data_IF_843230705889
#
_entry.id   IF_843230705889
#
_cell.length_a   1.000
_cell.length_b   1.000
_cell.length_c   1.000
_cell.angle_alpha   90.00
_cell.angle_beta   90.00
_cell.angle_gamma   90.00
#
_symmetry.space_group_name_H-M   'P 1'
#
loop_
_entity.id
_entity.type
_entity.pdbx_description
1 polymer ?
#
# COMPACT_ATOMS: atom_id res chain seq x y z
N UNK A 1 -9.06 -13.42 23.98
CA UNK A 1 -7.88 -13.56 22.92
C UNK A 1 -8.14 -13.06 21.52
N UNK A 2 -9.21 -13.53 20.64
CA UNK A 2 -9.60 -12.98 19.20
C UNK A 2 -9.38 -11.68 18.90
N UNK A 3 -10.22 -11.02 20.33
CA UNK A 3 -10.24 -9.58 20.05
C UNK A 3 -9.44 -8.70 20.18
N UNK A 4 -8.19 -8.63 20.74
CA UNK A 4 -6.75 -8.23 20.62
C UNK A 4 -6.31 -8.34 19.25
N UNK A 5 -6.34 -10.29 18.85
CA UNK A 5 -6.05 -9.81 17.24
C UNK A 5 -6.32 -9.18 15.86
N UNK A 6 -7.89 -9.50 16.60
CA UNK A 6 -8.64 -8.70 15.35
C UNK A 6 -8.69 -7.16 14.90
N UNK A 7 -8.64 -6.50 16.57
CA UNK A 7 -8.11 -5.25 16.55
C UNK A 7 -6.70 -4.53 16.01
N UNK A 8 -5.82 -5.53 16.35
CA UNK A 8 -4.46 -5.46 15.76
C UNK A 8 -4.12 -5.36 14.24
N UNK A 9 -5.02 -6.38 13.57
CA UNK A 9 -5.04 -6.80 12.16
C UNK A 9 -5.94 -6.01 11.42
N UNK A 10 -6.91 -5.04 12.08
CA UNK A 10 -7.51 -3.84 11.66
C UNK A 10 -6.44 -2.43 11.63
N UNK A 11 -5.66 -2.14 12.94
CA UNK A 11 -5.03 -1.36 12.69
C UNK A 11 -3.97 -1.91 11.97
N UNK A 12 -3.85 -2.72 11.60
CA UNK A 12 -2.21 -2.97 10.61
C UNK A 12 -2.74 -2.81 9.42
N UNK A 13 -3.17 -3.24 9.04
CA UNK A 13 -4.49 -3.15 7.45
C UNK A 13 -5.07 -1.50 7.29
N UNK A 14 -5.33 -0.94 8.21
CA UNK A 14 -5.38 0.77 8.37
C UNK A 14 -4.50 1.32 7.93
N UNK A 15 -3.13 1.22 8.73
CA UNK A 15 -1.95 1.51 8.25
C UNK A 15 -1.34 1.54 7.13
N UNK A 16 -1.44 -0.02 6.77
CA UNK A 16 -0.58 -0.07 5.17
C UNK A 16 -1.51 1.05 3.95
N UNK A 17 -2.48 0.97 4.55
CA UNK A 17 -3.60 1.86 3.36
C UNK A 17 -3.16 3.13 3.69
N UNK A 18 -3.16 3.79 5.15
CA UNK A 18 -2.38 4.95 5.47
C UNK A 18 -1.28 5.13 4.02
N UNK A 19 -0.50 4.29 4.68
CA UNK A 19 0.75 4.72 3.92
C UNK A 19 0.58 4.09 2.58
N UNK A 20 0.15 3.58 2.31
CA UNK A 20 -0.35 3.78 0.82
C UNK A 20 -0.57 5.24 -0.42
N UNK A 21 -1.93 5.87 0.51
CA UNK A 21 -2.89 6.79 0.10
C UNK A 21 -1.67 7.96 0.49
N UNK A 22 -1.26 8.17 1.92
CA UNK A 22 0.16 8.90 2.18
C UNK A 22 1.10 9.32 0.67
N UNK A 23 1.71 8.00 0.15
CA UNK A 23 2.69 8.32 -1.25
C UNK A 23 1.89 8.85 -1.96
N UNK A 24 0.86 8.26 -2.65
CA UNK A 24 0.09 9.15 -3.48
C UNK A 24 -0.39 10.38 -3.31
N UNK A 25 -0.18 10.93 -2.20
CA UNK A 25 -0.48 12.57 -1.52
C UNK A 25 0.58 13.32 -2.00
N UNK A 26 1.70 12.51 -1.26
CA UNK A 26 2.99 13.23 -0.97
C UNK A 26 3.40 13.63 -2.79
N UNK A 27 3.71 12.60 -3.58
CA UNK A 27 3.57 12.66 -5.25
C UNK A 27 2.51 14.20 -5.68
N UNK A 28 1.25 14.22 -5.90
CA UNK A 28 0.77 15.44 -5.75
C UNK A 28 0.85 16.60 -5.30
N UNK A 29 1.90 16.37 -4.33
CA UNK A 29 2.60 17.63 -3.61
C UNK A 29 3.51 18.55 -3.98
N UNK A 30 4.62 17.02 -4.30
CA UNK A 30 5.59 17.54 -4.99
C UNK A 30 5.69 17.69 -6.64
N UNK A 31 4.34 17.45 -7.44
CA UNK A 31 4.21 17.67 -8.41
C UNK A 31 3.49 19.20 -8.76
N UNK A 32 2.86 19.22 -7.86
CA UNK A 32 2.02 20.92 -7.62
C UNK A 32 3.17 21.89 -7.22
N UNK A 33 3.02 22.99 -8.37
CA UNK A 33 4.01 24.48 -7.73
C UNK A 33 3.86 25.76 -7.14
N UNK A 34 2.56 25.22 -6.71
CA UNK A 34 1.56 26.36 -6.05
C UNK A 34 0.83 25.88 -4.65
N UNK A 35 1.38 26.58 -3.23
CA UNK A 35 0.66 26.52 -2.12
C UNK A 35 -1.42 26.43 -2.17
N UNK A 36 -2.04 26.79 -3.26
CA UNK A 36 -3.11 27.06 -3.00
C UNK A 36 -3.67 25.77 -3.99
N UNK A 37 -2.87 25.28 -5.10
CA UNK A 37 -3.17 23.88 -5.87
C UNK A 37 -2.57 22.35 -4.66
N UNK A 38 -1.91 22.79 -3.74
CA UNK A 38 -2.00 22.24 -2.79
C UNK A 38 -2.64 21.95 -1.69
N UNK A 39 -3.06 22.82 -1.22
CA UNK A 39 -4.02 22.84 -0.16
C UNK A 39 -5.52 22.68 -0.70
N UNK A 40 -5.89 22.74 -2.21
CA UNK A 40 -6.94 21.79 -2.73
C UNK A 40 -7.19 20.10 -3.13
N UNK A 41 -5.75 19.74 -3.27
CA UNK A 41 -5.60 18.61 -3.04
C UNK A 41 -5.72 17.95 -1.97
N UNK A 42 -5.38 18.15 -0.87
CA UNK A 42 -5.34 17.77 0.37
C UNK A 42 -7.02 17.89 0.80
N UNK A 43 -7.44 18.84 0.55
CA UNK A 43 -8.72 19.34 1.01
C UNK A 43 -9.72 18.59 0.24
N UNK A 44 -9.61 17.98 -1.16
CA UNK A 44 -10.08 17.19 -2.08
C UNK A 44 -9.98 16.10 -1.51
N UNK A 45 -9.20 15.60 -1.14
CA UNK A 45 -8.36 14.05 -0.34
C UNK A 45 -9.12 13.85 1.07
N UNK A 46 -9.25 14.65 1.48
CA UNK A 46 -9.43 14.39 2.82
C UNK A 46 -11.25 14.55 2.84
N UNK A 47 -12.10 14.89 2.28
CA UNK A 47 -13.41 15.32 1.73
C UNK A 47 -14.12 14.29 0.87
N UNK A 48 -13.05 13.19 0.05
CA UNK A 48 -13.54 11.95 -0.26
C UNK A 48 -13.34 11.07 0.22
N UNK A 49 -12.44 10.90 1.59
CA UNK A 49 -11.98 9.91 2.60
C UNK A 49 -13.48 10.20 3.18
N UNK A 50 -13.63 11.21 3.87
CA UNK A 50 -14.87 11.73 4.61
C UNK A 50 -15.90 11.28 4.41
N UNK A 51 -16.30 11.49 2.85
CA UNK A 51 -17.32 11.01 2.04
C UNK A 51 -17.64 9.86 2.09
N UNK A 52 -16.32 8.51 2.19
CA UNK A 52 -16.26 6.93 2.11
C UNK A 52 -16.63 6.59 4.01
N UNK A 53 -15.80 7.49 4.90
CA UNK A 53 -16.41 6.85 6.14
C UNK A 53 -17.65 7.25 6.79
N UNK A 54 -18.24 8.21 6.10
CA UNK A 54 -20.14 8.56 6.20
C UNK A 54 -20.40 7.43 5.60
N UNK A 55 -20.38 7.36 4.20
CA UNK A 55 -21.10 5.84 3.31
C UNK A 55 -20.97 4.80 4.15
N UNK A 56 -20.20 4.48 4.64
CA UNK A 56 -19.86 3.60 5.44
C UNK A 56 -20.26 3.33 6.94
N UNK A 57 -20.62 4.46 7.32
CA UNK A 57 -21.31 4.31 8.86
C UNK A 57 -22.87 4.52 8.48
N UNK A 58 -23.66 5.26 7.42
CA UNK A 58 -25.01 5.10 7.20
C UNK A 58 -25.26 3.54 6.88
N UNK A 59 -24.38 2.60 5.70
CA UNK A 59 -24.39 1.62 5.67
C UNK A 59 -24.48 0.71 6.59
N UNK A 60 -23.67 0.59 7.73
CA UNK A 60 -23.50 -0.27 8.89
C UNK A 60 -24.27 0.52 9.68
N UNK A 61 -24.77 1.39 9.83
CA UNK A 61 -26.21 1.79 10.88
C UNK A 61 -27.61 1.43 10.52
N UNK A 62 -27.94 1.35 8.89
CA UNK A 62 -29.07 1.14 8.45
C UNK A 62 -29.42 0.18 8.49
N UNK A 63 -28.68 -0.76 8.08
CA UNK A 63 -28.76 -2.22 7.61
C UNK A 63 -27.83 -3.70 8.24
N UNK A 64 -29.34 -4.95 8.31
CA UNK A 64 -28.50 -5.45 9.16
C UNK A 64 -27.57 -6.43 8.62
N UNK A 65 -26.48 -6.18 9.17
CA UNK A 65 -24.85 -7.50 8.71
C UNK A 65 -25.68 -8.60 8.55
N UNK A 66 -26.24 -8.88 8.85
CA UNK A 66 -26.32 -10.71 8.28
C UNK A 66 -26.99 -11.02 7.19
N UNK A 67 -28.26 -10.24 6.53
CA UNK A 67 -29.05 -9.94 5.46
C UNK A 67 -28.18 -9.54 4.27
N UNK A 68 -27.30 -9.21 4.66
CA UNK A 68 -26.45 -8.54 4.05
C UNK A 68 -24.85 -9.58 3.22
N UNK A 69 -24.66 -10.73 4.19
CA UNK A 69 -23.39 -11.21 4.52
C UNK A 69 -23.16 -12.08 2.93
N UNK A 70 -24.49 -12.83 2.02
CA UNK A 70 -24.13 -12.99 1.18
C UNK A 70 -23.57 -12.60 0.03
N UNK A 71 -24.14 -11.02 0.03
CA UNK A 71 -23.69 -10.16 -1.23
C UNK A 71 -22.17 -9.66 -0.81
N UNK A 72 -21.81 -9.96 0.54
CA UNK A 72 -20.46 -9.13 0.78
C UNK A 72 -19.30 -10.54 0.43
N UNK A 73 -19.68 -11.66 1.05
CA UNK A 73 -18.68 -12.88 -0.07
C UNK A 73 -18.50 -12.70 -1.12
N UNK A 74 -20.08 -12.41 -2.29
CA UNK A 74 -18.92 -12.34 -3.35
C UNK A 74 -18.70 -11.30 -3.85
N UNK A 75 -18.87 -9.99 -2.87
CA UNK A 75 -18.29 -8.53 -3.27
C UNK A 75 -16.66 -9.16 -3.20
N UNK A 76 -16.15 -9.41 -1.46
CA UNK A 76 -15.13 -9.85 -1.17
C UNK A 76 -14.31 -10.89 -2.07
N UNK A 77 -14.73 -11.95 -2.69
CA UNK A 77 -14.70 -12.48 -4.11
C UNK A 77 -13.86 -11.76 -5.73
N UNK A 78 -14.58 -10.70 -5.41
CA UNK A 78 -14.62 -10.37 -6.74
C UNK A 78 -13.39 -9.27 -6.48
N UNK A 79 -13.29 -8.75 -4.95
CA UNK A 79 -12.56 -7.79 -4.36
C UNK A 79 -10.94 -8.38 -4.75
N UNK A 80 -10.87 -9.48 -4.46
CA UNK A 80 -9.30 -10.32 -4.56
C UNK A 80 -8.71 -10.68 -5.62
N UNK A 81 -10.04 -11.03 -6.73
CA UNK A 81 -9.31 -10.57 -8.05
C UNK A 81 -8.95 -9.20 -8.50
N UNK A 82 -9.77 -8.48 -8.26
CA UNK A 82 -9.66 -6.68 -8.94
C UNK A 82 -7.90 -6.27 -7.59
N UNK A 83 -7.94 -6.62 -6.64
CA UNK A 83 -6.63 -6.07 -5.67
C UNK A 83 -5.40 -7.05 -6.85
N UNK A 84 -5.51 -8.48 -6.94
CA UNK A 84 -4.42 -9.10 -7.82
C UNK A 84 -4.26 -8.38 -9.02
N UNK A 85 -4.93 -8.07 -9.66
CA UNK A 85 -5.13 -7.18 -10.90
C UNK A 85 -4.08 -5.70 -10.72
N UNK A 86 -4.84 -5.46 -9.41
CA UNK A 86 -4.06 -3.82 -9.33
C UNK A 86 -3.03 -3.76 -8.43
N UNK A 87 -2.26 -5.00 -7.86
CA UNK A 87 -1.05 -5.37 -7.75
C UNK A 87 -0.34 -5.61 -8.48
N UNK A 88 -0.37 -6.41 -9.94
CA UNK A 88 0.31 -6.22 -11.03
C UNK A 88 0.24 -5.00 -11.81
N UNK A 89 -0.43 -4.45 -11.97
CA UNK A 89 -0.55 -2.94 -12.72
C UNK A 89 0.67 -1.75 -11.96
N UNK A 90 0.35 -2.21 -10.27
CA UNK A 90 1.23 -1.53 -9.61
C UNK A 90 2.86 -1.99 -10.58
N UNK A 91 2.93 -2.78 -10.14
CA UNK A 91 4.77 -3.68 -10.28
C UNK A 91 4.54 -3.40 -11.70
N UNK A 92 4.12 -3.34 -12.20
CA UNK A 92 4.27 -2.89 -14.13
C UNK A 92 4.76 -1.69 -14.09
N UNK A 93 3.81 -0.61 -13.44
CA UNK A 93 3.77 0.75 -13.84
C UNK A 93 5.23 1.84 -12.61
N UNK A 94 5.53 0.21 -11.67
CA UNK A 94 6.67 0.85 -10.61
C UNK A 94 7.82 0.65 -11.54
N UNK A 95 8.38 -0.72 -12.30
CA UNK A 95 9.47 -0.98 -12.92
C UNK A 95 9.14 0.13 -14.43
N UNK A 96 8.13 0.55 -14.97
CA UNK A 96 8.56 1.32 -16.06
C UNK A 96 8.63 2.76 -15.05
N UNK A 97 8.69 3.38 -14.06
CA UNK A 97 9.05 4.71 -13.82
C UNK A 97 10.26 4.62 -13.24
N UNK A 98 10.45 3.51 -12.55
CA UNK A 98 12.16 3.50 -12.34
C UNK A 98 13.17 3.41 -13.76
N UNK A 99 13.03 2.60 -14.66
CA UNK A 99 13.37 2.23 -16.32
C UNK A 99 13.24 3.68 -16.62
N UNK A 100 12.60 4.94 -16.38
CA UNK A 100 12.47 6.05 -17.10
C UNK A 100 13.89 6.83 -17.00
N UNK A 101 14.80 6.53 -18.21
CA UNK A 101 15.98 8.03 -18.09
C UNK A 101 15.65 8.94 -17.60
N UNK A 102 16.71 9.76 -16.49
CA UNK A 102 16.77 11.01 -16.39
C UNK A 102 16.67 12.10 -17.22
N UNK A 103 15.84 12.29 -17.58
CA UNK A 103 15.58 13.19 -18.85
C UNK A 103 14.30 13.71 -19.69
N UNK A 104 13.50 12.34 -19.49
CA UNK A 104 12.04 12.49 -19.83
C UNK A 104 11.04 13.51 -19.27
N UNK A 105 10.98 14.49 -19.16
CA UNK A 105 10.12 15.38 -18.01
C UNK A 105 8.26 15.13 -18.14
N UNK A 106 7.93 13.97 -19.21
CA UNK A 106 6.87 13.96 -19.28
C UNK A 106 6.24 13.51 -18.06
N UNK A 107 5.12 14.11 -17.27
CA UNK A 107 4.53 13.50 -16.05
C UNK A 107 3.90 12.60 -16.06
N UNK A 108 4.25 11.43 -14.90
CA UNK A 108 3.43 10.28 -15.19
C UNK A 108 2.14 10.39 -14.43
N UNK A 109 1.18 9.70 -14.58
CA UNK A 109 0.10 9.99 -13.99
C UNK A 109 0.10 8.73 -13.08
N UNK A 110 0.98 8.05 -12.50
CA UNK A 110 1.11 7.16 -11.55
C UNK A 110 0.51 7.14 -10.02
N UNK A 111 0.32 8.25 -9.97
CA UNK A 111 -0.01 8.80 -8.40
C UNK A 111 -1.54 8.53 -8.37
N UNK A 112 -2.35 8.51 -9.65
CA UNK A 112 -3.14 8.52 -9.78
C UNK A 112 -4.29 7.00 -9.23
N UNK A 113 -3.17 6.08 -9.05
CA UNK A 113 -3.37 4.61 -9.17
C UNK A 113 -2.94 4.59 -7.49
N UNK A 114 -2.48 4.90 -6.86
CA UNK A 114 -2.10 4.99 -5.28
C UNK A 114 -3.15 5.96 -4.44
N UNK A 115 -3.76 6.85 -5.53
CA UNK A 115 -4.63 7.76 -4.62
C UNK A 115 -6.34 6.86 -4.31
N UNK A 116 -6.58 6.56 -5.62
CA UNK A 116 -7.71 5.51 -5.57
C UNK A 116 -7.66 4.69 -4.73
N UNK A 117 -8.75 4.52 -3.98
CA UNK A 117 -9.34 3.34 -2.32
C UNK A 117 -9.49 2.57 -3.60
N UNK A 118 -8.61 0.96 -3.61
CA UNK A 118 -9.10 -0.05 -3.40
C UNK A 118 -10.15 -0.74 -3.45
N UNK A 119 -10.66 -1.93 -3.74
CA UNK A 119 -12.18 -2.53 -3.13
C UNK A 119 -11.48 -3.36 -1.76
N UNK A 120 -10.44 -3.55 -1.87
CA UNK A 120 -9.91 -4.28 -0.55
C UNK A 120 -9.75 -3.32 0.46
N UNK A 121 -9.41 -1.78 -0.01
CA UNK A 121 -9.17 -1.24 1.43
C UNK A 121 -11.08 -0.35 1.26
N UNK A 122 -11.63 -0.51 0.67
CA UNK A 122 -13.14 -0.02 1.74
C UNK A 122 -13.32 -0.80 1.96
N UNK A 123 -13.41 -2.53 2.03
CA UNK A 123 -13.71 -3.37 2.67
C UNK A 123 -13.20 -3.39 3.95
N UNK A 124 -11.93 -3.01 4.62
CA UNK A 124 -11.15 -2.63 5.41
C UNK A 124 -12.01 -1.50 6.35
N UNK A 125 -12.11 -0.44 5.69
CA UNK A 125 -12.91 0.61 6.23
C UNK A 125 -13.61 0.17 6.75
N UNK A 126 -15.15 -0.30 6.25
CA UNK A 126 -15.96 -1.47 6.34
C UNK A 126 -16.31 -1.75 7.57
N UNK A 127 -15.12 -2.68 7.26
CA UNK A 127 -15.18 -3.71 8.65
C UNK A 127 -14.22 -3.12 9.86
N UNK A 128 -13.65 -2.06 9.76
CA UNK A 128 -13.14 -1.28 10.99
C UNK A 128 -14.50 -0.60 11.85
N UNK A 129 -15.53 0.15 10.99
CA UNK A 129 -16.53 1.11 10.84
C UNK A 129 -17.28 -0.08 11.71
N UNK A 130 -17.65 -1.06 10.98
CA UNK A 130 -18.69 -2.48 11.75
C UNK A 130 -18.15 -2.60 13.04
N UNK A 131 -17.35 -3.01 13.00
CA UNK A 131 -16.35 -3.61 14.35
C UNK A 131 -16.65 -2.63 15.47
N UNK A 132 -16.07 -1.72 15.38
CA UNK A 132 -16.16 -0.40 16.13
C UNK A 132 -17.70 0.46 16.57
N UNK A 133 -18.54 0.49 15.67
CA UNK A 133 -19.93 0.34 15.94
C UNK A 133 -20.19 -1.20 16.94
N UNK A 134 -19.99 -1.99 16.71
CA UNK A 134 -20.51 -3.45 17.31
C UNK A 134 -19.82 -2.95 19.14
N UNK A 135 -18.96 -3.00 19.11
CA UNK A 135 -18.06 -2.25 20.43
C UNK A 135 -18.70 -1.73 20.96
N UNK A 136 -19.08 0.07 20.41
CA UNK A 136 -19.46 1.18 21.58
C UNK A 136 -20.54 1.50 20.60
N UNK A 137 -22.06 0.63 20.54
CA UNK A 137 -23.36 1.34 20.00
C UNK A 137 -23.64 2.67 20.53
N UNK A 138 -23.52 3.20 21.87
CA UNK A 138 -24.13 4.06 22.69
C UNK A 138 -22.79 5.81 21.76
N UNK A 139 -21.29 5.60 21.11
CA UNK A 139 -20.53 6.41 21.02
C UNK A 139 -20.08 5.99 19.11
N UNK A 140 -21.25 5.68 18.45
CA UNK A 140 -20.47 5.53 17.26
C UNK A 140 -20.17 6.83 16.57
N UNK A 141 -21.09 7.76 16.45
CA UNK A 141 -20.42 8.78 15.73
C UNK A 141 -18.61 9.43 16.29
N UNK A 142 -18.73 9.46 17.85
CA UNK A 142 -17.42 9.77 18.41
C UNK A 142 -16.15 8.90 17.97
N UNK A 143 -16.59 7.50 17.98
CA UNK A 143 -15.85 6.11 17.29
C UNK A 143 -15.34 6.58 16.18
N UNK A 144 -16.32 6.65 15.31
CA UNK A 144 -16.00 7.14 13.57
C UNK A 144 -15.39 8.20 13.22
N UNK A 145 -15.24 9.56 14.13
CA UNK A 145 -14.69 10.76 14.13
C UNK A 145 -12.98 10.04 14.46
N UNK A 146 -13.39 9.54 15.66
CA UNK A 146 -11.64 8.83 16.13
C UNK A 146 -10.99 8.26 15.07
N UNK A 147 -11.49 7.25 14.56
CA UNK A 147 -11.49 6.56 13.32
C UNK A 147 -10.76 7.13 12.13
N UNK A 148 -11.46 8.55 11.71
CA UNK A 148 -11.16 8.79 10.96
C UNK A 148 -10.01 9.73 10.86
N UNK A 149 -9.95 10.26 11.91
CA UNK A 149 -8.77 11.32 12.96
C UNK A 149 -7.59 10.79 12.52
N UNK A 150 -7.56 9.19 13.03
CA UNK A 150 -6.43 8.40 13.29
C UNK A 150 -5.96 7.85 11.73
N UNK A 151 -6.86 7.52 10.63
CA UNK A 151 -6.37 7.59 9.56
C UNK A 151 -6.09 9.08 8.59
N UNK A 152 -6.29 10.02 9.13
CA UNK A 152 -5.65 11.13 9.09
C UNK A 152 -4.08 11.56 9.23
N UNK A 153 -3.94 11.25 10.64
CA UNK A 153 -3.25 11.38 11.24
C UNK A 153 -1.73 10.27 11.26
N UNK A 154 -2.09 8.93 10.51
CA UNK A 154 -1.48 8.62 9.68
C UNK A 154 -0.73 8.80 8.53
N UNK A 155 -1.84 9.40 7.67
CA UNK A 155 -1.60 9.60 6.41
C UNK A 155 -0.82 11.48 6.92
N UNK A 156 -0.94 11.96 7.21
CA UNK A 156 0.00 13.38 7.51
C UNK A 156 1.37 12.58 8.23
N UNK A 157 1.24 11.72 8.98
CA UNK A 157 2.66 11.26 9.38
C UNK A 157 3.48 10.11 8.70
N UNK A 158 2.62 9.71 7.94
CA UNK A 158 3.41 9.09 6.50
C UNK A 158 3.90 10.66 5.63
N UNK A 159 3.05 11.51 5.60
CA UNK A 159 3.47 12.49 4.46
C UNK A 159 4.71 13.36 4.56
N UNK A 160 5.03 13.61 6.76
CA UNK A 160 5.67 13.92 7.01
C UNK A 160 7.19 13.20 6.65
N UNK A 161 6.97 11.47 7.00
CA UNK A 161 8.80 11.11 7.02
C UNK A 161 8.81 11.19 5.51
N UNK A 162 7.94 11.14 4.81
CA UNK A 162 8.57 11.15 3.19
C UNK A 162 8.81 12.18 3.00
N UNK A 163 8.52 13.13 3.40
CA UNK A 163 8.93 14.88 2.93
C UNK A 163 10.35 15.10 3.75
N UNK A 164 10.97 14.75 5.10
CA UNK A 164 11.67 14.48 5.41
C UNK A 164 12.83 13.57 5.33
N UNK A 165 12.47 12.12 4.51
CA UNK A 165 13.30 11.38 3.90
C UNK A 165 13.88 12.13 2.76
N UNK A 166 12.87 12.68 1.48
CA UNK A 166 13.33 13.50 0.41
C UNK A 166 14.11 14.49 0.46
N UNK A 167 13.68 15.77 1.58
CA UNK A 167 15.18 16.73 1.55
C UNK A 167 16.17 16.03 2.26
N UNK A 168 16.79 14.68 2.90
CA UNK A 168 17.42 14.13 3.29
C UNK A 168 18.48 13.54 2.01
N UNK A 169 17.53 12.82 0.90
CA UNK A 169 17.95 12.08 0.08
C UNK A 169 18.65 12.74 -1.03
N UNK A 170 17.85 13.82 -1.51
CA UNK A 170 17.93 14.82 -2.60
C UNK A 170 17.52 13.69 -3.49
N UNK A 171 16.48 12.65 -3.73
CA UNK A 171 16.16 11.98 -4.32
C UNK A 171 14.75 12.61 -5.38
N UNK A 172 15.23 12.48 -6.57
CA UNK A 172 14.01 12.70 -7.31
C UNK A 172 12.57 11.95 -6.97
N UNK A 173 11.16 12.79 -7.32
CA UNK A 173 10.13 11.93 -6.25
C UNK A 173 9.25 10.82 -6.98
N UNK A 174 9.94 10.83 -8.50
CA UNK A 174 9.74 9.76 -9.01
C UNK A 174 10.50 8.57 -8.70
N UNK A 175 11.57 8.52 -8.36
CA UNK A 175 11.69 7.46 -7.83
C UNK A 175 11.75 6.55 -6.42
N UNK A 176 11.61 7.80 -5.69
CA UNK A 176 11.11 7.15 -4.44
C UNK A 176 9.59 6.98 -4.55
N UNK A 177 8.90 7.21 -5.48
CA UNK A 177 7.44 6.78 -5.67
C UNK A 177 7.60 5.29 -6.03
N UNK A 178 8.11 5.11 -7.37
CA UNK A 178 8.30 3.89 -7.88
C UNK A 178 8.82 3.17 -6.93
N UNK A 179 9.47 3.28 -6.18
CA UNK A 179 10.40 2.12 -5.17
C UNK A 179 9.39 2.01 -4.01
N UNK A 180 8.61 2.79 -3.53
CA UNK A 180 7.41 2.45 -2.53
C UNK A 180 6.18 2.12 -3.58
N UNK A 181 6.21 2.40 -4.40
CA UNK A 181 5.18 1.57 -5.03
C UNK A 181 5.54 0.00 -5.84
N UNK A 182 6.68 -0.42 -5.86
CA UNK A 182 6.50 -1.47 -6.21
C UNK A 182 6.69 -2.31 -4.82
N UNK A 183 7.34 -1.65 -3.51
CA UNK A 183 7.46 -2.60 -2.31
C UNK A 183 5.98 -2.63 -1.65
N UNK A 184 4.79 -1.68 -1.43
CA UNK A 184 3.78 -2.07 -1.68
C UNK A 184 3.23 -3.00 -2.60
N UNK A 185 3.44 -3.01 -4.15
CA UNK A 185 2.68 -3.95 -4.64
C UNK A 185 3.27 -5.72 -4.61
N UNK A 186 4.43 -5.49 -4.43
CA UNK A 186 5.16 -7.03 -3.94
C UNK A 186 4.95 -7.23 -2.58
N UNK A 187 4.45 -6.46 -1.37
CA UNK A 187 3.55 -6.54 -0.16
C UNK A 187 2.37 -7.23 -0.19
N UNK A 188 1.45 -6.68 -1.32
CA UNK A 188 0.28 -6.99 -1.44
C UNK A 188 0.15 -8.46 -2.71
N UNK A 189 1.03 -8.29 -3.04
CA UNK A 189 1.16 -10.38 -3.97
C UNK A 189 1.47 -10.93 -3.42
N UNK A 190 2.72 -10.93 -2.33
CA UNK A 190 2.55 -11.67 -1.29
C UNK A 190 1.58 -11.91 0.20
N UNK A 191 0.88 -11.21 -0.27
CA UNK A 191 -0.25 -11.37 1.19
C UNK A 191 -1.10 -11.78 -0.16
N UNK A 192 -1.44 -11.77 -0.80
CA UNK A 192 -2.60 -12.44 -1.87
C UNK A 192 -2.13 -14.14 -1.66
N UNK A 193 -1.02 -14.60 -2.00
CA UNK A 193 0.02 -15.46 -2.79
C UNK A 193 -0.52 -16.47 -1.25
N UNK A 194 -0.08 -15.81 0.15
CA UNK A 194 0.16 -16.18 1.27
C UNK A 194 -1.32 -16.53 2.33
N UNK A 195 -2.41 -15.62 1.82
CA UNK A 195 -3.68 -15.93 2.57
C UNK A 195 -3.97 -17.50 2.68
N UNK A 196 -4.41 -17.86 1.13
CA UNK A 196 -5.19 -18.84 0.15
C UNK A 196 -4.35 -20.24 1.40
N UNK A 197 -3.29 -20.16 1.67
CA UNK A 197 -2.54 -21.32 2.10
C UNK A 197 -2.67 -21.68 3.59
N UNK A 198 -3.06 -20.37 4.21
CA UNK A 198 -3.58 -20.56 5.43
C UNK A 198 -5.36 -21.37 5.56
N UNK A 199 -5.97 -21.07 5.23
CA UNK A 199 -7.33 -21.57 4.97
C UNK A 199 -7.74 -22.92 4.77
N UNK A 200 -6.75 -23.95 4.04
CA UNK A 200 -6.74 -25.07 4.18
C UNK A 200 -6.37 -25.99 5.24
N UNK A 201 -5.54 -25.04 6.39
CA UNK A 201 -4.90 -25.53 7.53
C UNK A 201 -5.47 -26.63 8.00
N UNK A 202 -7.22 -25.82 8.35
CA UNK A 202 -7.91 -26.71 9.05
C UNK A 202 -8.35 -28.02 8.93
N UNK A 203 -8.65 -27.76 7.51
CA UNK A 203 -9.24 -29.24 6.73
C UNK A 203 -7.97 -29.95 6.75
N UNK A 204 -6.95 -29.49 6.88
CA UNK A 204 -5.86 -30.82 6.83
C UNK A 204 -5.70 -30.81 8.21
N UNK A 205 -5.66 -30.66 9.03
CA UNK A 205 -5.71 -30.41 11.16
C UNK A 205 -6.77 -31.60 10.85
N UNK A 206 -7.97 -31.93 10.57
CA UNK A 206 -9.00 -32.20 10.81
C UNK A 206 -8.85 -33.80 9.64
N UNK A 207 -7.63 -33.53 8.45
CA UNK A 207 -7.74 -35.26 8.25
C UNK A 207 -6.54 -35.96 8.68
N UNK A 208 -6.00 -35.52 9.40
CA UNK A 208 -4.23 -35.48 10.59
C UNK A 208 -5.64 -36.22 11.41
N UNK A 209 -6.48 -35.62 12.13
CA UNK A 209 -7.33 -35.66 13.11
C UNK A 209 -8.14 -37.45 12.81
N UNK A 210 -8.71 -37.78 11.70
CA UNK A 210 -9.70 -38.40 11.62
C UNK A 210 -9.21 -39.53 10.50
N UNK A 211 -8.27 -39.67 9.85
CA UNK A 211 -7.23 -40.49 9.09
C UNK A 211 -7.83 -40.52 7.78
N UNK A 212 -6.55 -40.23 7.09
CA UNK A 212 -6.85 -40.42 5.54
C UNK A 212 -8.01 -41.22 4.86
N UNK A 213 -8.59 -40.47 3.47
CA UNK A 213 -8.54 -41.20 2.66
C UNK A 213 -7.94 -40.91 1.24
N UNK A 214 -7.26 -41.50 -0.32
CA UNK A 214 -6.22 -41.19 -0.42
C UNK A 214 -6.11 -39.81 -1.61
N UNK A 215 -5.83 -38.91 -1.75
CA UNK A 215 -5.86 -37.48 -2.70
C UNK A 215 -3.68 -36.85 -2.37
N UNK A 216 -2.90 -37.83 -2.63
CA UNK A 216 -2.02 -37.24 -2.64
C UNK A 216 -1.26 -36.74 -3.69
N UNK A 217 -1.68 -36.69 -4.66
CA UNK A 217 -1.38 -36.69 -6.27
C UNK A 217 -1.98 -35.13 -6.93
N UNK A 218 -3.20 -34.48 -6.32
CA UNK A 218 -3.01 -33.16 -6.41
C UNK A 218 -2.62 -32.54 -5.85
N UNK A 219 -1.84 -32.71 -4.27
CA UNK A 219 -0.83 -31.64 -3.30
C UNK A 219 0.10 -31.66 -4.51
N UNK A 220 0.93 -32.88 -4.64
CA UNK A 220 2.10 -32.70 -5.50
C UNK A 220 2.13 -31.59 -6.44
N UNK A 221 0.95 -31.53 -7.35
CA UNK A 221 1.15 -30.83 -8.49
C UNK A 221 0.97 -29.38 -7.88
N UNK A 222 -0.06 -28.88 -6.65
CA UNK A 222 -0.25 -27.84 -6.65
C UNK A 222 1.17 -27.21 -5.88
N UNK A 223 1.85 -28.22 -5.38
CA UNK A 223 3.59 -27.79 -4.72
C UNK A 223 4.21 -27.18 -5.53
N UNK A 224 4.09 -27.98 -6.77
CA UNK A 224 5.38 -27.83 -7.73
C UNK A 224 5.03 -26.62 -8.45
N UNK A 225 3.90 -26.08 -8.60
CA UNK A 225 3.66 -24.42 -9.51
C UNK A 225 4.38 -23.37 -8.21
N UNK A 226 3.60 -23.99 -6.75
CA UNK A 226 4.00 -22.91 -5.93
C UNK A 226 5.76 -22.92 -5.75
N UNK A 227 6.75 -23.84 -5.82
CA UNK A 227 8.19 -23.83 -5.77
C UNK A 227 8.27 -23.38 -7.34
N UNK A 228 8.12 -23.28 -8.35
CA UNK A 228 8.11 -22.72 -9.58
C UNK A 228 7.78 -21.25 -9.71
N UNK A 229 7.04 -20.69 -9.26
CA UNK A 229 6.35 -19.44 -8.64
C UNK A 229 7.60 -18.33 -7.75
N UNK A 230 7.47 -18.89 -6.73
CA UNK A 230 8.27 -18.19 -5.91
C UNK A 230 10.03 -18.13 -6.34
N UNK A 231 10.89 -19.32 -6.79
CA UNK A 231 11.87 -19.46 -7.86
C UNK A 231 11.76 -18.11 -8.89
N UNK A 232 10.84 -18.23 -9.93
CA UNK A 232 10.51 -17.37 -10.45
C UNK A 232 10.33 -15.78 -9.99
N UNK A 233 9.86 -15.73 -8.66
CA UNK A 233 9.74 -14.25 -7.87
C UNK A 233 11.60 -13.99 -7.06
N UNK A 234 11.91 -15.27 -6.86
CA UNK A 234 13.32 -14.96 -6.03
C UNK A 234 14.23 -14.41 -7.65
N UNK A 235 13.95 -15.23 -8.60
CA UNK A 235 14.69 -15.07 -9.92
C UNK A 235 14.67 -13.83 -10.12
N UNK A 236 13.09 -13.06 -10.05
CA UNK A 236 12.90 -11.75 -10.52
C UNK A 236 13.33 -10.45 -9.54
N UNK A 237 13.17 -10.92 -8.47
CA UNK A 237 13.88 -10.00 -7.24
C UNK A 237 15.00 -9.65 -7.23
N UNK A 238 15.89 -10.89 -7.55
CA UNK A 238 17.59 -10.92 -7.19
C UNK A 238 17.97 -10.30 -8.78
N UNK A 239 17.38 -10.75 -10.00
CA UNK A 239 17.92 -10.12 -11.19
C UNK A 239 17.56 -8.34 -11.01
N UNK A 240 16.08 -7.74 -10.40
CA UNK A 240 15.79 -6.15 -10.08
C UNK A 240 17.03 -6.12 -9.10
N UNK A 241 17.91 -6.86 -8.15
CA UNK A 241 18.58 -6.37 -7.38
C UNK A 241 19.82 -6.29 -7.56
N UNK A 242 20.11 -7.22 -8.55
CA UNK A 242 21.39 -7.60 -9.56
C UNK A 242 21.50 -6.14 -10.14
N UNK A 243 20.61 -5.74 -10.91
CA UNK A 243 20.50 -4.66 -11.76
C UNK A 243 20.91 -3.32 -11.03
N UNK A 244 20.43 -3.32 -9.59
CA UNK A 244 20.83 -2.40 -8.66
C UNK A 244 22.40 -2.25 -8.16
N UNK A 245 23.31 -1.79 -9.17
CA UNK A 245 24.88 -2.26 -8.89
C UNK A 245 25.14 -1.42 -7.47
N UNK A 246 25.67 -1.98 -6.40
CA UNK A 246 25.86 -2.14 -5.63
C UNK A 246 27.02 -0.59 -5.58
N UNK A 247 27.65 -0.39 -7.23
CA UNK A 247 28.62 0.91 -7.39
C UNK A 247 27.39 2.26 -7.35
N UNK A 248 26.22 2.63 -7.23
CA UNK A 248 25.57 3.34 -7.45
C UNK A 248 25.00 3.96 -5.87
N UNK A 249 25.02 3.07 -4.90
CA UNK A 249 24.52 3.19 -3.47
C UNK A 249 26.02 3.59 -2.65
N UNK A 250 26.89 2.82 -2.71
CA UNK A 250 28.19 3.56 -2.17
C UNK A 250 28.91 4.92 -3.05
N UNK A 251 28.66 5.07 -3.72
CA UNK A 251 28.98 6.50 -4.62
C UNK A 251 27.95 7.32 -3.78
N UNK A 252 26.83 7.30 -3.11
CA UNK A 252 26.37 8.23 -2.49
C UNK A 252 26.41 8.36 -1.33
N UNK A 253 27.23 7.59 -0.91
CA UNK A 253 27.66 7.97 0.94
C UNK A 253 29.04 8.48 0.74
N UNK A 254 29.35 8.44 -0.19
CA UNK A 254 31.09 9.68 -0.44
C UNK A 254 30.53 10.71 -0.44
N UNK A 255 30.61 11.92 0.16
CA UNK A 255 30.48 13.44 -0.87
C UNK A 255 31.72 13.54 -1.21
N UNK A 256 31.85 13.84 -2.28
CA UNK A 256 32.78 14.48 -3.37
C UNK A 256 33.15 15.92 -2.78
N UNK A 257 34.54 15.69 -2.70
CA UNK A 257 35.15 17.02 -1.90
C UNK A 257 34.79 18.47 -2.91
N UNK A 258 34.25 19.26 -2.55
CA UNK A 258 33.44 20.64 -3.09
C UNK A 258 34.82 21.02 -4.02
N UNK A 259 34.87 21.23 -5.28
CA UNK A 259 35.88 21.71 -5.60
C UNK A 259 35.99 23.12 -5.47
N UNK A 260 36.81 23.68 -4.45
CA UNK A 260 37.73 24.93 -4.30
C UNK A 260 37.56 25.45 -5.41
N UNK A 261 36.46 26.75 -5.68
CA UNK A 261 36.56 27.83 -6.93
C UNK A 261 37.51 28.87 -5.93
N UNK A 262 38.25 28.89 -6.54
CA UNK A 262 39.54 29.99 -6.10
C UNK A 262 38.63 31.33 -6.53
N UNK A 263 38.63 31.91 -6.20
CA UNK A 263 37.98 33.72 -6.42
C UNK A 263 39.17 34.55 -6.81
N UNK A 264 39.55 34.32 -8.38
CA UNK A 264 40.79 34.89 -8.21
C UNK A 264 40.03 36.62 -8.88
N UNK A 265 40.51 37.56 -8.17
CA UNK A 265 40.36 39.01 -8.79
C UNK A 265 39.71 39.78 -9.91
N UNK A 266 38.68 40.48 -8.95
CA UNK A 266 38.29 41.45 -9.87
C UNK A 266 38.42 42.63 -9.07
N UNK A 267 39.91 43.46 -8.76
CA UNK A 267 39.56 44.95 -8.51
C UNK A 267 41.05 45.66 -8.86
N UNK A 268 41.06 46.29 -10.25
CA UNK A 268 41.84 47.19 -10.65
C UNK A 268 41.47 48.00 -11.72
N UNK A 269 42.28 49.21 -11.03
CA UNK A 269 41.84 50.29 -11.28
C UNK A 269 40.71 51.12 -10.64
#
# INVERSE_FOLDING_TARGET
>A
MALKSLFLGVLFSMGIFAVKSGFGLNYYLGTCSGIPKRVWGTTLFTVLYGLIFIACTILVTTTDLMAWFPLFQIIISHAMTLHFFLAVLMCIWSLALIRKKKGNKNKTRGWMLLALPCPVCMVVIFLSVAFFAAYVPEHVKETISLLFLGFMILNLSTLGALYRLGKRTHTPPDHLLGGAMLFIALYFLLSVIIMPQFSGIEEIYSLSLHGSPPGQDLLMEKRWTFTLLTLLFMGGTLTAMSQMSPSSFFHSLVPAPLPWKRHKNIYKK
#
